data_IF_219682116642
#
_entry.id   IF_219682116642
#
_cell.length_a   1.000
_cell.length_b   1.000
_cell.length_c   1.000
_cell.angle_alpha   90.00
_cell.angle_beta   90.00
_cell.angle_gamma   90.00
#
_symmetry.space_group_name_H-M   'P 1'
#
loop_
_entity.id
_entity.type
_entity.pdbx_description
1 polymer ?
#
# COMPACT_ATOMS: atom_id res chain seq x y z
N UNK A 1 20.94 31.62 -10.60
CA UNK A 1 22.18 33.22 -9.80
C UNK A 1 22.32 32.76 -11.36
N UNK A 2 21.48 34.15 -11.94
CA UNK A 2 22.09 34.71 -13.13
C UNK A 2 21.97 36.20 -12.81
N UNK A 3 22.82 37.29 -12.90
CA UNK A 3 22.43 38.53 -12.16
C UNK A 3 22.37 38.65 -10.93
N UNK A 4 23.50 39.03 -9.96
CA UNK A 4 23.36 39.12 -8.34
C UNK A 4 22.06 40.32 -7.56
N UNK A 5 21.00 39.89 -8.15
CA UNK A 5 19.79 40.87 -7.36
C UNK A 5 19.35 39.79 -7.40
N UNK A 6 18.71 39.49 -5.68
CA UNK A 6 17.91 38.90 -4.61
C UNK A 6 16.50 38.72 -5.51
N UNK A 7 16.50 37.77 -6.50
CA UNK A 7 14.95 37.87 -6.99
C UNK A 7 14.00 36.64 -6.23
N UNK A 8 13.27 37.80 -5.44
CA UNK A 8 12.26 36.71 -4.36
C UNK A 8 11.13 36.03 -5.32
N UNK A 9 10.96 34.67 -5.59
CA UNK A 9 10.25 34.38 -6.38
C UNK A 9 8.76 34.42 -5.78
N UNK A 10 8.31 35.49 -6.80
CA UNK A 10 7.04 35.69 -7.37
C UNK A 10 6.00 34.61 -6.92
N UNK A 11 6.25 33.21 -6.94
CA UNK A 11 5.33 31.75 -6.80
C UNK A 11 6.14 30.80 -6.91
N UNK A 12 6.04 29.97 -5.85
CA UNK A 12 6.50 28.69 -5.93
C UNK A 12 7.63 28.27 -5.41
N UNK A 13 7.78 26.93 -4.64
CA UNK A 13 9.14 26.73 -4.17
C UNK A 13 10.24 26.00 -4.91
N UNK A 14 11.52 26.17 -4.68
CA UNK A 14 12.56 25.71 -5.30
C UNK A 14 12.36 24.16 -5.30
N UNK A 15 12.03 23.74 -6.21
CA UNK A 15 11.76 21.84 -6.97
C UNK A 15 13.49 21.25 -6.11
N UNK A 16 13.75 20.69 -5.29
CA UNK A 16 14.89 20.43 -4.58
C UNK A 16 15.16 20.83 -3.40
N UNK A 17 14.72 21.39 -2.79
CA UNK A 17 14.51 22.18 -1.17
C UNK A 17 14.30 21.16 -0.32
N UNK A 18 14.96 20.56 0.85
CA UNK A 18 14.38 19.52 1.54
C UNK A 18 13.33 20.06 2.48
N UNK A 19 12.62 21.68 2.56
CA UNK A 19 11.66 22.21 3.32
C UNK A 19 10.46 22.46 2.06
N UNK A 20 11.00 22.37 0.82
CA UNK A 20 9.29 22.26 -0.38
C UNK A 20 8.30 21.58 0.48
N UNK A 21 8.76 20.44 0.44
CA UNK A 21 7.31 19.28 0.68
C UNK A 21 6.90 19.59 2.20
N UNK A 22 7.74 20.16 3.23
CA UNK A 22 7.22 20.59 4.44
C UNK A 22 6.06 21.52 4.06
N UNK A 23 7.05 22.53 3.65
CA UNK A 23 5.51 24.02 3.15
C UNK A 23 4.28 23.56 2.48
N UNK A 24 4.18 22.87 1.73
CA UNK A 24 3.74 22.21 0.51
C UNK A 24 2.19 21.74 1.29
N UNK A 25 3.06 20.93 2.16
CA UNK A 25 1.60 20.12 2.94
C UNK A 25 1.15 21.16 3.82
N UNK A 26 2.11 22.15 4.36
CA UNK A 26 1.41 22.72 5.73
C UNK A 26 0.27 23.92 4.44
N UNK A 27 0.33 24.35 3.57
CA UNK A 27 -0.54 25.18 2.85
C UNK A 27 -1.67 24.18 2.52
N UNK A 28 -1.31 22.87 1.90
CA UNK A 28 -2.62 21.87 1.58
C UNK A 28 -2.96 21.45 2.58
N UNK A 29 -3.04 21.77 3.79
CA UNK A 29 -3.83 21.31 5.20
C UNK A 29 -4.85 22.19 5.32
N UNK A 30 -5.13 23.43 4.77
CA UNK A 30 -5.87 24.24 4.88
C UNK A 30 -6.97 23.44 3.93
N UNK A 31 -7.03 22.87 2.93
CA UNK A 31 -7.93 21.97 2.13
C UNK A 31 -8.25 20.77 2.76
N UNK A 32 -7.63 20.44 3.83
CA UNK A 32 -8.11 18.87 4.31
C UNK A 32 -8.63 19.47 5.74
N UNK A 33 -8.28 20.58 6.46
CA UNK A 33 -9.77 21.32 7.50
C UNK A 33 -10.62 21.40 6.79
N UNK A 34 -10.66 22.20 5.37
CA UNK A 34 -11.91 22.20 5.34
C UNK A 34 -12.90 20.96 4.08
N UNK A 35 -11.81 20.02 4.01
CA UNK A 35 -12.82 18.74 3.14
C UNK A 35 -13.47 18.04 4.36
N UNK A 36 -12.86 18.58 5.65
CA UNK A 36 -13.21 17.79 7.21
C UNK A 36 -14.44 18.39 7.65
N UNK A 37 -14.71 19.82 7.56
CA UNK A 37 -15.90 20.27 7.74
C UNK A 37 -17.08 20.17 6.92
N UNK A 38 -16.69 20.23 5.24
CA UNK A 38 -17.48 19.73 4.36
C UNK A 38 -17.95 18.00 4.53
N UNK A 39 -17.24 17.28 4.87
CA UNK A 39 -17.63 15.78 5.72
C UNK A 39 -18.55 15.81 6.13
N UNK A 40 -18.46 16.25 7.83
CA UNK A 40 -19.49 16.73 8.76
C UNK A 40 -21.35 17.19 7.89
N UNK A 41 -20.90 17.84 7.25
CA UNK A 41 -22.36 18.46 6.68
C UNK A 41 -22.84 17.71 5.50
N UNK A 42 -21.92 17.18 4.35
CA UNK A 42 -22.69 16.36 3.13
C UNK A 42 -23.03 14.86 4.24
N UNK A 43 -22.31 14.08 4.95
CA UNK A 43 -22.72 12.76 5.56
C UNK A 43 -23.86 12.60 6.05
N UNK A 44 -24.64 12.27 5.70
CA UNK A 44 -26.36 12.10 5.92
C UNK A 44 -26.72 10.51 5.82
N UNK A 45 -27.16 10.24 7.02
CA UNK A 45 -27.57 8.62 7.05
C UNK A 45 -26.29 7.91 8.08
N UNK A 46 -26.70 6.82 8.67
CA UNK A 46 -26.40 5.85 9.48
C UNK A 46 -25.78 4.33 8.43
N UNK A 47 -27.00 4.08 8.08
CA UNK A 47 -27.18 2.99 7.17
C UNK A 47 -27.93 2.98 6.19
N UNK A 48 -27.32 2.59 5.02
CA UNK A 48 -28.72 2.42 3.66
C UNK A 48 -30.07 1.78 3.84
N UNK A 49 -30.93 2.04 3.76
CA UNK A 49 -31.88 0.92 3.59
C UNK A 49 -31.87 -0.28 2.96
N UNK A 50 -32.52 -1.26 3.56
CA UNK A 50 -32.82 -2.74 2.67
C UNK A 50 -33.89 -2.24 1.71
N UNK A 51 -33.53 -2.89 0.44
CA UNK A 51 -34.19 -3.44 -0.69
C UNK A 51 -35.77 -3.92 -0.28
N UNK A 52 -36.53 -3.72 -0.47
CA UNK A 52 -37.96 -4.07 0.18
C UNK A 52 -38.30 -5.51 -0.40
N UNK A 53 -37.36 -5.40 -1.81
CA UNK A 53 -37.49 -6.89 -2.71
C UNK A 53 -36.85 -8.09 -1.69
N UNK A 54 -35.18 -7.78 -1.44
CA UNK A 54 -34.66 -8.51 -0.74
C UNK A 54 -34.91 -8.72 0.31
N UNK A 55 -36.26 -8.29 1.25
CA UNK A 55 -36.51 -8.16 2.99
C UNK A 55 -37.77 -9.59 2.52
N UNK A 56 -38.37 -9.28 1.42
CA UNK A 56 -39.38 -10.57 0.77
C UNK A 56 -38.49 -11.34 0.70
N UNK A 57 -37.61 -11.72 0.00
CA UNK A 57 -37.30 -12.67 -0.52
C UNK A 57 -36.51 -13.46 0.79
N UNK A 58 -35.77 -12.62 1.57
CA UNK A 58 -35.19 -13.64 2.46
C UNK A 58 -36.54 -13.77 4.10
N UNK A 59 -37.44 -13.34 3.99
CA UNK A 59 -38.57 -14.03 4.31
C UNK A 59 -39.28 -14.91 4.18
N UNK A 60 -39.84 -15.11 2.68
CA UNK A 60 -40.02 -16.03 2.19
C UNK A 60 -38.90 -16.91 2.40
N UNK A 61 -37.70 -17.51 2.26
CA UNK A 61 -36.72 -18.57 2.58
C UNK A 61 -36.85 -18.60 4.27
N UNK A 62 -37.07 -17.70 5.16
CA UNK A 62 -36.97 -18.11 6.42
C UNK A 62 -38.24 -18.78 6.99
N UNK A 63 -39.32 -18.59 6.26
CA UNK A 63 -40.59 -19.34 6.28
C UNK A 63 -40.48 -20.73 5.58
N UNK A 64 -39.98 -20.74 4.70
CA UNK A 64 -39.53 -22.08 3.80
C UNK A 64 -38.79 -23.15 4.07
N UNK A 65 -37.56 -22.49 5.38
CA UNK A 65 -36.85 -23.16 6.02
C UNK A 65 -37.23 -23.71 7.09
N UNK A 66 -38.23 -22.81 8.20
CA UNK A 66 -39.03 -23.51 9.03
C UNK A 66 -40.07 -24.82 8.53
N UNK A 67 -40.77 -24.42 7.43
CA UNK A 67 -41.58 -25.66 7.16
C UNK A 67 -40.68 -26.86 6.69
N UNK A 68 -39.57 -26.64 6.25
CA UNK A 68 -38.62 -27.90 5.98
C UNK A 68 -38.52 -28.25 7.56
N UNK A 69 -37.85 -27.66 8.42
CA UNK A 69 -37.65 -28.23 9.99
C UNK A 69 -38.63 -29.49 9.83
N UNK A 70 -39.85 -28.85 10.21
CA UNK A 70 -40.82 -29.78 10.65
C UNK A 70 -41.13 -31.20 9.16
N UNK A 71 -40.80 -31.40 8.42
CA UNK A 71 -41.17 -31.93 7.61
C UNK A 71 -40.00 -33.54 7.70
N UNK A 72 -40.67 -35.04 8.16
CA UNK A 72 -39.74 -35.92 7.63
C UNK A 72 -38.43 -36.27 6.67
N UNK A 73 -37.95 -36.79 7.06
CA UNK A 73 -36.55 -36.69 5.75
C UNK A 73 -36.61 -37.17 4.66
N UNK A 74 -37.42 -37.96 4.47
CA UNK A 74 -37.87 -38.77 2.87
C UNK A 74 -39.20 -38.34 2.17
N UNK A 75 -39.76 -36.90 2.67
CA UNK A 75 -41.05 -36.77 1.88
C UNK A 75 -40.55 -35.96 0.45
N UNK A 76 -41.24 -36.33 -0.43
CA UNK A 76 -41.34 -35.58 -1.39
C UNK A 76 -41.50 -34.47 -1.65
N UNK A 77 -42.14 -33.98 -0.24
CA UNK A 77 -42.46 -32.27 -0.66
C UNK A 77 -41.09 -31.76 -0.20
N UNK A 78 -40.28 -32.41 0.81
CA UNK A 78 -39.21 -31.95 1.43
C UNK A 78 -38.08 -31.51 0.08
N UNK A 79 -38.00 -32.32 -1.03
CA UNK A 79 -37.23 -32.29 -1.93
C UNK A 79 -37.30 -31.32 -3.11
N UNK A 80 -39.33 -31.04 -3.03
CA UNK A 80 -39.65 -30.17 -3.78
C UNK A 80 -39.41 -28.57 -2.59
N UNK A 81 -39.61 -28.84 -1.86
CA UNK A 81 -39.20 -27.44 -0.76
C UNK A 81 -37.69 -26.89 -1.14
N UNK A 82 -36.88 -27.97 -1.03
CA UNK A 82 -34.86 -27.78 -1.20
C UNK A 82 -35.10 -27.58 -2.53
N UNK A 83 -35.53 -27.70 -3.74
CA UNK A 83 -35.62 -27.21 -4.99
C UNK A 83 -35.95 -25.60 -4.68
N UNK A 84 -37.31 -25.57 -4.42
CA UNK A 84 -37.53 -24.03 -4.06
C UNK A 84 -36.69 -23.16 -3.53
N UNK A 85 -36.11 -23.52 -2.15
CA UNK A 85 -34.97 -22.83 -1.39
C UNK A 85 -33.70 -22.59 -1.96
N UNK A 86 -33.31 -23.82 -3.16
CA UNK A 86 -32.54 -23.17 -4.15
C UNK A 86 -32.17 -22.06 -4.95
N UNK A 87 -33.98 -22.17 -5.62
CA UNK A 87 -34.43 -20.97 -6.47
C UNK A 87 -34.12 -19.21 -5.79
N UNK A 88 -34.92 -19.68 -4.67
CA UNK A 88 -34.94 -18.75 -3.97
C UNK A 88 -33.85 -18.09 -3.72
N UNK A 89 -32.88 -18.90 -2.77
CA UNK A 89 -30.96 -18.45 -2.68
C UNK A 89 -30.57 -17.87 -3.90
N UNK A 90 -30.86 -18.41 -5.32
CA UNK A 90 -29.91 -18.06 -6.39
C UNK A 90 -30.58 -16.32 -6.97
N UNK A 91 -31.76 -16.25 -6.27
CA UNK A 91 -32.52 -14.81 -6.64
C UNK A 91 -32.03 -14.13 -5.38
N UNK A 92 -32.17 -14.51 -4.70
CA UNK A 92 -31.43 -13.50 -3.06
C UNK A 92 -29.68 -12.72 -3.60
N UNK A 93 -29.32 -13.80 -4.42
CA UNK A 93 -27.56 -13.72 -4.45
C UNK A 93 -27.38 -12.68 -6.11
N UNK A 94 -28.57 -12.64 -7.04
CA UNK A 94 -28.76 -11.80 -7.88
C UNK A 94 -29.08 -10.15 -7.46
N UNK A 95 -29.91 -10.51 -6.38
CA UNK A 95 -30.57 -9.30 -6.07
C UNK A 95 -29.49 -8.12 -5.03
N UNK A 96 -29.49 -6.89 -4.76
CA UNK A 96 -28.54 -6.27 -4.24
C UNK A 96 -29.49 -6.24 -1.96
N UNK A 97 -29.05 -6.73 -1.39
CA UNK A 97 -29.28 -6.68 -0.23
C UNK A 97 -29.74 -5.08 0.23
N UNK A 98 -28.99 -3.92 -0.15
CA UNK A 98 -29.19 -2.36 0.08
C UNK A 98 -29.61 -1.94 -1.02
N UNK A 99 -30.36 -0.63 -0.78
CA UNK A 99 -30.55 0.17 -2.05
C UNK A 99 -29.67 1.15 -2.32
N UNK A 100 -28.93 0.72 -3.90
CA UNK A 100 -27.92 1.05 -4.29
C UNK A 100 -28.04 2.89 -4.28
N UNK A 101 -28.85 3.55 -4.67
CA UNK A 101 -29.29 4.72 -4.84
C UNK A 101 -30.40 5.33 -3.97
N UNK A 102 -29.87 5.36 -2.88
CA UNK A 102 -30.68 5.69 -1.85
C UNK A 102 -30.35 6.96 -1.87
N UNK A 103 -31.42 7.88 -1.91
CA UNK A 103 -30.97 9.45 -1.39
C UNK A 103 -30.92 10.21 0.07
N UNK A 104 -31.24 9.53 1.00
CA UNK A 104 -30.94 9.34 2.20
C UNK A 104 -29.68 8.87 2.80
N UNK A 105 -29.14 8.74 2.02
CA UNK A 105 -27.46 8.17 2.59
C UNK A 105 -26.59 8.66 1.56
N UNK A 106 -26.07 9.59 2.12
CA UNK A 106 -24.42 10.37 1.16
C UNK A 106 -23.35 10.25 1.97
N UNK A 107 -22.21 10.01 1.84
CA UNK A 107 -20.80 9.93 2.30
C UNK A 107 -20.01 10.65 1.38
N UNK A 108 -18.95 11.40 1.76
CA UNK A 108 -17.91 11.90 0.91
C UNK A 108 -16.06 11.00 1.63
N UNK A 109 -15.50 10.34 0.86
CA UNK A 109 -14.57 10.11 1.30
C UNK A 109 -13.36 10.72 0.56
N UNK A 110 -12.49 11.40 1.49
CA UNK A 110 -11.24 11.80 1.08
C UNK A 110 -9.67 11.63 1.28
N UNK A 111 -9.03 11.75 0.33
CA UNK A 111 -7.57 11.47 0.46
C UNK A 111 -6.60 11.53 -0.26
N UNK A 112 -5.29 12.62 0.06
CA UNK A 112 -4.69 13.14 -0.31
C UNK A 112 -3.50 12.65 -0.86
N UNK A 113 -2.35 12.82 -1.02
CA UNK A 113 -0.87 12.57 -1.57
C UNK A 113 -0.49 13.37 -2.60
N UNK A 114 0.56 14.29 -1.53
CA UNK A 114 1.09 15.64 -1.69
C UNK A 114 -0.10 16.47 -2.58
N UNK A 115 -0.02 16.53 -3.99
CA UNK A 115 -0.83 17.34 -4.38
C UNK A 115 -1.67 16.85 -5.60
N UNK A 116 -2.06 15.39 -5.26
CA UNK A 116 -2.75 14.27 -5.75
C UNK A 116 -3.80 13.88 -4.26
N UNK A 117 -4.78 14.12 -5.04
CA UNK A 117 -6.04 13.70 -4.23
C UNK A 117 -7.12 13.14 -4.51
N UNK A 118 -7.80 12.41 -3.91
CA UNK A 118 -9.18 11.39 -4.45
C UNK A 118 -10.01 11.29 -4.08
N UNK A 119 -11.36 11.71 -4.28
CA UNK A 119 -12.83 12.80 -3.58
C UNK A 119 -13.76 11.08 -4.10
N UNK A 120 -13.89 10.16 -3.03
CA UNK A 120 -14.99 9.48 -3.65
C UNK A 120 -16.56 9.51 -2.90
N UNK A 121 -17.06 10.02 -4.06
CA UNK A 121 -18.91 10.81 -3.42
C UNK A 121 -19.56 9.29 -3.51
N UNK A 122 -20.30 8.89 -2.60
CA UNK A 122 -21.55 8.07 -2.74
C UNK A 122 -23.00 8.98 -2.39
N UNK A 123 -23.62 9.36 -3.66
CA UNK A 123 -24.23 10.45 -4.09
C UNK A 123 -25.05 10.16 -5.94
N UNK A 124 -25.61 11.23 -6.14
CA UNK A 124 -26.04 11.28 -7.72
C UNK A 124 -24.82 11.68 -8.00
N UNK A 125 -24.33 12.12 -9.72
CA UNK A 125 -23.77 12.26 -10.34
C UNK A 125 -23.44 14.18 -10.18
N UNK A 126 -24.69 14.51 -10.02
CA UNK A 126 -24.85 16.19 -9.72
C UNK A 126 -24.40 16.47 -7.99
N UNK A 127 -24.15 15.67 -7.11
CA UNK A 127 -23.22 16.02 -6.08
C UNK A 127 -22.36 15.98 -6.38
N UNK A 128 -21.67 15.08 -7.12
CA UNK A 128 -19.94 15.45 -7.63
C UNK A 128 -19.66 16.37 -8.40
N UNK A 129 -20.39 17.26 -9.18
CA UNK A 129 -20.01 18.07 -10.02
C UNK A 129 -20.43 19.64 -8.95
N UNK A 130 -21.35 18.91 -7.82
CA UNK A 130 -21.40 20.46 -7.10
C UNK A 130 -20.37 20.39 -6.03
N UNK A 131 -19.92 19.22 -5.69
CA UNK A 131 -18.37 18.99 -5.28
C UNK A 131 -17.32 19.44 -5.93
N UNK A 132 -17.07 19.05 -7.04
CA UNK A 132 -16.22 19.84 -7.61
C UNK A 132 -16.07 21.43 -7.75
N UNK A 133 -17.52 21.48 -8.20
CA UNK A 133 -17.51 23.23 -8.21
C UNK A 133 -16.68 23.73 -6.89
N UNK A 134 -17.52 23.30 -5.65
CA UNK A 134 -17.43 24.05 -4.31
C UNK A 134 -15.41 24.22 -4.10
N UNK A 135 -15.43 22.94 -4.22
CA UNK A 135 -13.59 22.76 -4.56
C UNK A 135 -12.70 23.65 -5.33
N UNK A 136 -13.05 23.75 -6.24
CA UNK A 136 -12.71 25.04 -7.34
C UNK A 136 -12.51 26.31 -6.65
N UNK A 137 -13.88 26.31 -6.55
CA UNK A 137 -14.13 27.60 -5.53
C UNK A 137 -13.52 28.24 -4.74
N UNK A 138 -13.56 27.04 -3.68
CA UNK A 138 -12.43 27.13 -2.36
C UNK A 138 -11.02 27.23 -2.89
N UNK A 139 -10.31 26.60 -3.70
CA UNK A 139 -9.02 26.46 -4.30
C UNK A 139 -8.46 28.35 -4.72
N UNK A 140 -9.40 28.82 -5.42
CA UNK A 140 -9.92 29.64 -6.56
C UNK A 140 -9.16 31.15 -5.37
N UNK A 141 -10.22 30.81 -3.68
CA UNK A 141 -10.35 32.30 -3.21
C UNK A 141 -9.37 32.09 -2.28
N UNK A 142 -9.14 30.92 -1.78
CA UNK A 142 -8.07 31.28 -0.34
C UNK A 142 -7.08 30.33 -0.55
N UNK A 143 -6.65 29.37 -1.56
CA UNK A 143 -5.21 29.19 -2.27
C UNK A 143 -4.76 29.54 -3.24
N UNK A 144 -5.61 30.33 -4.05
CA UNK A 144 -5.19 31.16 -5.26
C UNK A 144 -4.73 30.04 -6.32
N UNK A 145 -5.05 28.45 -6.01
CA UNK A 145 -4.10 27.75 -7.14
C UNK A 145 -5.41 27.35 -8.21
N UNK A 146 -4.83 27.30 -9.73
CA UNK A 146 -5.58 26.74 -10.37
C UNK A 146 -5.77 25.49 -10.54
N UNK A 147 -7.08 25.17 -10.96
CA UNK A 147 -7.48 23.12 -10.86
C UNK A 147 -6.88 22.74 -12.28
N UNK A 148 -6.26 21.77 -12.65
CA UNK A 148 -6.59 21.48 -13.87
C UNK A 148 -7.34 20.51 -14.03
N UNK A 149 -8.19 21.08 -15.38
CA UNK A 149 -9.79 20.36 -15.75
C UNK A 149 -9.06 19.31 -16.31
N UNK A 150 -8.12 18.85 -17.19
CA UNK A 150 -7.95 17.47 -17.43
C UNK A 150 -7.53 16.38 -16.82
N UNK A 151 -7.33 16.88 -15.61
CA UNK A 151 -7.05 16.06 -14.22
C UNK A 151 -8.47 15.56 -13.65
N UNK A 152 -9.35 16.08 -13.50
CA UNK A 152 -10.03 16.06 -12.84
C UNK A 152 -11.65 15.77 -13.31
N UNK A 153 -11.38 14.24 -13.83
CA UNK A 153 -12.73 13.54 -14.55
C UNK A 153 -13.01 13.60 -13.38
N UNK A 154 -15.13 13.67 -13.70
CA UNK A 154 -15.88 12.34 -12.62
C UNK A 154 -15.94 11.47 -13.34
N UNK A 155 -15.43 10.44 -13.33
CA UNK A 155 -16.08 8.68 -13.47
C UNK A 155 -16.82 8.32 -12.58
N UNK A 156 -17.46 7.06 -13.59
CA UNK A 156 -18.31 6.43 -12.67
C UNK A 156 -17.64 5.68 -11.94
N UNK A 157 -18.20 5.12 -10.62
CA UNK A 157 -17.29 4.47 -9.59
C UNK A 157 -17.00 2.81 -10.38
N UNK A 158 -17.79 2.48 -11.18
CA UNK A 158 -17.22 1.27 -12.13
C UNK A 158 -16.06 0.79 -13.03
N UNK A 159 -16.02 2.10 -13.54
CA UNK A 159 -15.04 2.40 -14.16
C UNK A 159 -13.35 2.29 -13.57
N UNK A 160 -12.72 2.70 -14.81
CA UNK A 160 -11.00 2.79 -13.81
C UNK A 160 -10.47 4.20 -13.75
N UNK A 161 -10.54 4.37 -12.74
CA UNK A 161 -9.59 5.96 -12.20
C UNK A 161 -8.46 5.41 -11.80
N UNK A 162 -7.49 5.88 -12.35
CA UNK A 162 -6.08 6.12 -12.50
C UNK A 162 -5.73 7.02 -10.75
N UNK A 163 -4.92 6.50 -9.61
CA UNK A 163 -4.76 7.08 -8.62
C UNK A 163 -2.89 6.31 -8.22
N UNK A 164 -2.18 7.13 -8.03
CA UNK A 164 -0.14 6.97 -7.37
C UNK A 164 -0.21 6.04 -8.49
N UNK A 165 -0.39 5.10 -9.75
CA UNK A 165 0.26 4.47 -10.70
C UNK A 165 -1.18 3.23 -10.80
N UNK A 166 -2.32 2.96 -9.46
CA UNK A 166 -3.03 2.38 -9.49
C UNK A 166 -4.16 2.66 -10.38
N UNK A 167 -5.20 1.80 -10.46
CA UNK A 167 -6.22 1.35 -11.65
C UNK A 167 -7.34 1.07 -10.34
N UNK A 168 -8.33 1.81 -9.63
CA UNK A 168 -9.60 1.47 -8.84
C UNK A 168 -10.25 1.61 -9.28
N UNK A 169 -10.94 1.13 -9.09
CA UNK A 169 -12.67 0.72 -9.68
C UNK A 169 -12.91 -0.05 -8.34
N UNK A 170 -15.05 -0.11 -8.33
CA UNK A 170 -15.70 -0.77 -8.23
C UNK A 170 -15.97 -1.96 -8.54
N UNK A 171 -15.98 -3.61 -7.62
CA UNK A 171 -16.08 -4.56 -8.29
C UNK A 171 -17.45 -4.51 -8.65
N UNK A 172 -18.33 -5.16 -9.76
CA UNK A 172 -19.63 -5.11 -9.94
C UNK A 172 -19.84 -6.44 -9.62
N UNK A 173 -21.24 -6.97 -9.45
CA UNK A 173 -21.88 -8.19 -9.17
C UNK A 173 -20.88 -9.17 -10.39
N UNK A 174 -20.57 -10.29 -9.46
CA UNK A 174 -19.60 -11.07 -10.15
C UNK A 174 -20.27 -12.70 -10.38
N UNK A 175 -19.94 -13.87 -11.12
CA UNK A 175 -19.93 -14.99 -10.45
C UNK A 175 -20.16 -15.17 -8.83
N UNK A 176 -21.58 -15.66 -8.23
CA UNK A 176 -21.22 -16.21 -7.38
C UNK A 176 -20.60 -17.17 -6.84
N UNK A 177 -19.27 -17.06 -5.88
CA UNK A 177 -18.87 -17.80 -5.11
C UNK A 177 -19.35 -18.56 -4.09
N UNK A 178 -18.84 -20.20 -3.81
CA UNK A 178 -19.06 -20.67 -3.04
C UNK A 178 -18.20 -20.12 -1.72
N UNK A 179 -18.65 -20.07 -0.09
CA UNK A 179 -18.13 -20.10 0.92
C UNK A 179 -17.43 -21.03 1.33
N UNK A 180 -16.47 -21.60 2.47
CA UNK A 180 -15.54 -22.36 2.84
C UNK A 180 -17.19 -23.07 3.43
N UNK A 181 -17.99 -22.85 3.78
CA UNK A 181 -19.50 -23.20 4.63
C UNK A 181 -20.21 -24.04 3.19
N UNK A 182 -20.00 -23.59 2.17
CA UNK A 182 -20.88 -24.53 1.13
C UNK A 182 -21.48 -23.10 0.59
N UNK A 183 -21.97 -21.72 1.32
CA UNK A 183 -22.93 -20.82 0.69
C UNK A 183 -22.39 -20.18 -0.16
N UNK A 184 -23.30 -19.92 -1.19
CA UNK A 184 -23.89 -19.05 -2.34
C UNK A 184 -23.61 -17.59 -1.69
N UNK A 185 -22.50 -16.82 -1.94
CA UNK A 185 -22.15 -15.44 -1.73
C UNK A 185 -21.69 -14.12 -2.77
N UNK A 186 -22.05 -13.46 -3.05
CA UNK A 186 -21.75 -12.63 -3.88
C UNK A 186 -20.12 -11.38 -3.45
N UNK A 187 -19.52 -11.99 -2.61
CA UNK A 187 -18.80 -11.38 -1.86
C UNK A 187 -17.80 -10.50 -2.53
N UNK A 188 -18.25 -9.99 -4.08
CA UNK A 188 -17.78 -9.37 -4.69
C UNK A 188 -17.89 -7.92 -5.04
N UNK A 189 -19.49 -7.53 -5.07
CA UNK A 189 -19.79 -6.88 -5.02
C UNK A 189 -19.82 -5.93 -3.91
N UNK A 190 -19.12 -4.42 -4.70
CA UNK A 190 -19.16 -3.60 -4.33
C UNK A 190 -17.80 -3.13 -3.47
N UNK A 191 -16.89 -4.27 -3.21
CA UNK A 191 -15.28 -3.93 -3.17
C UNK A 191 -14.63 -3.21 -3.43
N UNK A 192 -13.94 -2.61 -3.00
CA UNK A 192 -12.82 -1.69 -3.77
C UNK A 192 -12.02 -2.59 -4.34
N UNK A 193 -11.58 -2.17 -5.61
CA UNK A 193 -10.19 -2.83 -6.03
C UNK A 193 -9.57 -2.66 -6.32
N UNK A 194 -7.96 -2.86 -6.61
CA UNK A 194 -6.29 -2.09 -7.22
C UNK A 194 -6.52 -2.89 -8.13
N UNK A 195 -6.28 -2.23 -9.19
CA UNK A 195 -5.34 -2.70 -10.48
C UNK A 195 -3.93 -2.33 -10.76
N UNK A 196 -3.25 -3.00 -11.40
CA UNK A 196 -2.09 -2.72 -11.58
C UNK A 196 -2.54 -2.61 -13.13
N UNK A 197 -1.83 -1.09 -13.87
CA UNK A 197 -2.11 -0.85 -15.60
C UNK A 197 -1.21 -1.85 -16.26
N UNK A 198 -1.47 -2.59 -16.73
CA UNK A 198 -0.77 -3.11 -18.20
C UNK A 198 0.41 -2.06 -18.42
N UNK A 199 -0.14 -1.06 -18.49
CA UNK A 199 0.80 -0.05 -19.27
C UNK A 199 2.26 0.46 -18.22
N UNK A 200 2.20 0.01 -17.04
CA UNK A 200 2.81 0.94 -15.95
C UNK A 200 4.30 0.07 -16.02
N UNK A 201 3.72 -1.58 -16.25
CA UNK A 201 4.95 -2.31 -16.01
C UNK A 201 5.91 -2.50 -17.48
N UNK A 202 4.89 -2.55 -18.63
CA UNK A 202 5.47 -2.35 -19.67
C UNK A 202 6.56 -0.90 -20.29
N UNK A 203 5.96 0.32 -19.60
CA UNK A 203 6.93 1.41 -19.76
C UNK A 203 8.78 0.98 -18.63
N UNK A 204 8.17 0.24 -17.77
CA UNK A 204 9.40 0.18 -16.90
C UNK A 204 10.13 -0.46 -17.85
N UNK A 205 9.54 -1.99 -18.62
CA UNK A 205 10.55 -2.92 -19.54
C UNK A 205 10.92 -2.54 -20.54
N UNK A 206 10.21 -1.20 -21.06
CA UNK A 206 10.79 -0.60 -22.08
C UNK A 206 12.01 0.68 -21.96
N UNK A 207 11.71 0.96 -20.58
CA UNK A 207 12.87 2.14 -20.01
C UNK A 207 14.28 1.08 -20.02
N UNK A 208 14.07 0.09 -19.26
CA UNK A 208 14.82 -0.79 -18.78
C UNK A 208 15.85 -1.76 -20.07
N UNK A 209 15.28 -0.89 -21.44
CA UNK A 209 15.61 -1.74 -23.36
C UNK A 209 15.67 -3.36 -22.90
N UNK A 210 14.67 -4.26 -21.91
CA UNK A 210 14.90 -5.35 -21.61
C UNK A 210 13.88 -5.96 -22.56
N UNK A 211 13.25 -5.55 -23.31
CA UNK A 211 12.27 -5.92 -24.20
C UNK A 211 12.97 -5.39 -25.50
N UNK A 212 12.32 -6.36 -26.73
CA UNK A 212 12.04 -6.11 -28.15
C UNK A 212 10.90 -6.51 -28.65
N UNK A 213 10.09 -5.23 -28.88
CA UNK A 213 8.46 -5.37 -29.31
C UNK A 213 8.72 -5.87 -30.99
N UNK A 214 7.93 -7.25 -31.20
CA UNK A 214 8.10 -7.27 -32.74
C UNK A 214 6.96 -7.53 -33.23
N UNK A 215 6.16 -6.79 -34.01
CA UNK A 215 4.96 -7.06 -34.42
C UNK A 215 4.39 -8.67 -35.53
N UNK A 216 3.79 -9.48 -35.29
CA UNK A 216 3.31 -10.05 -36.43
C UNK A 216 2.62 -10.23 -37.34
N UNK A 217 2.95 -10.37 -38.96
CA UNK A 217 1.47 -10.27 -39.87
C UNK A 217 0.52 -9.95 -39.52
N UNK A 218 -0.04 -10.71 -38.27
CA UNK A 218 -1.44 -10.44 -37.49
C UNK A 218 -2.12 -9.57 -37.22
N UNK A 219 -0.74 -8.33 -36.80
CA UNK A 219 -0.78 -7.02 -35.82
C UNK A 219 -0.88 -7.68 -34.35
N UNK A 220 -0.59 -8.73 -33.95
CA UNK A 220 -0.29 -9.19 -32.49
C UNK A 220 1.29 -9.02 -32.01
N UNK A 221 1.54 -8.08 -30.98
CA UNK A 221 2.69 -7.91 -30.33
C UNK A 221 3.36 -8.82 -29.88
N UNK A 222 4.87 -9.84 -30.18
CA UNK A 222 5.24 -10.70 -29.52
C UNK A 222 6.18 -9.65 -28.79
N UNK A 223 6.33 -9.81 -27.59
CA UNK A 223 7.13 -9.27 -26.60
C UNK A 223 8.42 -10.40 -26.06
N UNK A 224 9.71 -10.28 -27.06
CA UNK A 224 10.93 -10.81 -27.24
C UNK A 224 11.87 -10.36 -26.12
N UNK A 225 12.02 -11.18 -24.83
CA UNK A 225 13.44 -10.61 -23.93
C UNK A 225 14.44 -10.05 -24.73
N UNK A 226 15.11 -8.90 -24.64
CA UNK A 226 16.29 -8.50 -24.98
C UNK A 226 17.49 -8.43 -24.36
N UNK A 227 18.87 -8.66 -24.49
CA UNK A 227 20.04 -8.59 -23.79
C UNK A 227 20.42 -6.94 -23.20
N UNK A 228 20.55 -6.66 -22.65
CA UNK A 228 21.02 -4.86 -21.96
C UNK A 228 22.41 -5.37 -21.90
N UNK A 229 22.64 -4.56 -23.22
CA UNK A 229 24.37 -4.20 -23.22
C UNK A 229 25.24 -3.03 -22.25
N UNK A 230 24.29 -2.89 -21.67
CA UNK A 230 24.99 -1.56 -21.03
C UNK A 230 25.02 -2.27 -19.83
N UNK A 231 25.20 -3.47 -19.53
CA UNK A 231 25.29 -4.33 -18.24
C UNK A 231 26.60 -5.19 -18.23
N UNK A 232 26.45 -5.30 -19.80
CA UNK A 232 28.02 -6.08 -19.76
C UNK A 232 29.13 -6.08 -18.78
N UNK A 233 29.42 -4.72 -18.61
CA UNK A 233 31.17 -4.44 -18.10
C UNK A 233 30.68 -4.75 -16.43
N UNK A 234 29.97 -5.16 -15.66
CA UNK A 234 29.65 -5.54 -14.57
C UNK A 234 29.54 -6.84 -14.34
N UNK A 235 30.24 -7.25 -12.97
CA UNK A 235 30.21 -8.40 -12.27
C UNK A 235 28.96 -9.25 -12.31
N UNK A 236 28.98 -10.95 -12.67
CA UNK A 236 27.71 -11.17 -12.55
C UNK A 236 26.71 -10.88 -11.23
N UNK A 237 27.49 -11.20 -10.12
CA UNK A 237 27.13 -10.62 -9.05
C UNK A 237 25.74 -9.13 -9.06
N UNK A 238 26.64 -8.68 -9.68
CA UNK A 238 25.84 -7.20 -9.36
C UNK A 238 24.87 -7.09 -10.65
N UNK A 239 24.86 -7.47 -12.05
CA UNK A 239 23.73 -7.92 -12.66
C UNK A 239 22.49 -8.33 -11.82
N UNK A 240 23.03 -9.25 -11.39
CA UNK A 240 21.95 -9.95 -10.32
C UNK A 240 21.20 -9.20 -9.52
N UNK A 241 21.65 -8.52 -9.15
CA UNK A 241 21.22 -7.43 -8.05
C UNK A 241 20.60 -6.41 -8.64
N UNK A 242 20.94 -5.63 -9.69
CA UNK A 242 19.96 -4.78 -10.69
C UNK A 242 18.81 -5.07 -10.91
N UNK A 243 18.95 -6.00 -11.41
CA UNK A 243 17.44 -7.38 -12.20
C UNK A 243 16.62 -7.63 -10.48
N UNK A 244 17.05 -8.05 -10.18
CA UNK A 244 16.35 -8.69 -8.61
C UNK A 244 15.80 -7.19 -8.05
N UNK A 245 16.52 -6.03 -7.90
CA UNK A 245 16.29 -4.84 -7.39
C UNK A 245 14.78 -4.04 -8.32
N UNK A 246 15.16 -4.17 -9.71
CA UNK A 246 13.98 -3.83 -10.54
C UNK A 246 12.84 -4.45 -10.17
N UNK A 247 12.70 -6.16 -10.26
CA UNK A 247 11.99 -6.73 -10.10
C UNK A 247 11.32 -6.46 -8.93
N UNK A 248 11.96 -6.13 -7.45
CA UNK A 248 11.13 -6.11 -5.99
C UNK A 248 10.95 -4.89 -5.78
N UNK A 249 11.29 -4.17 -6.65
CA UNK A 249 11.12 -2.42 -6.63
C UNK A 249 9.48 -2.88 -7.07
N UNK A 250 9.13 -2.94 -8.44
CA UNK A 250 8.11 -3.13 -9.21
C UNK A 250 6.89 -3.83 -8.07
N UNK A 251 7.21 -5.20 -7.86
CA UNK A 251 6.13 -5.58 -6.90
C UNK A 251 6.18 -5.31 -5.13
N UNK A 252 6.90 -4.78 -4.68
CA UNK A 252 6.78 -3.63 -3.73
C UNK A 252 6.02 -2.61 -3.82
N UNK A 253 5.92 -1.98 -4.83
CA UNK A 253 4.89 -0.93 -4.75
C UNK A 253 3.85 -1.30 -5.56
N UNK A 254 3.46 -2.20 -5.92
CA UNK A 254 2.44 -3.04 -6.69
C UNK A 254 1.68 -3.98 -5.76
N UNK A 255 2.42 -4.68 -4.56
CA UNK A 255 2.27 -5.73 -4.06
C UNK A 255 0.53 -5.61 -3.33
N UNK A 256 -0.01 -4.47 -3.36
CA UNK A 256 -1.60 -4.44 -3.43
C UNK A 256 -2.69 -4.61 -4.15
N UNK A 257 -2.03 -4.83 -5.19
CA UNK A 257 -3.00 -5.01 -6.63
C UNK A 257 -3.84 -6.50 -6.57
N UNK A 258 -4.92 -6.07 -6.52
CA UNK A 258 -5.82 -8.07 -7.06
C UNK A 258 -4.89 -8.55 -7.97
N UNK A 259 -4.40 -7.79 -9.18
CA UNK A 259 -4.01 -8.63 -10.30
C UNK A 259 -2.58 -9.03 -10.26
N UNK A 260 -2.27 -8.90 -9.20
CA UNK A 260 -0.14 -8.98 -8.81
C UNK A 260 0.21 -9.87 -9.67
N UNK A 261 -0.67 -11.03 -10.31
CA UNK A 261 -0.14 -12.22 -10.57
C UNK A 261 -0.05 -11.89 -11.62
N UNK A 262 -0.11 -10.77 -12.54
CA UNK A 262 0.26 -10.31 -13.75
C UNK A 262 1.76 -10.18 -13.62
N UNK A 263 2.34 -9.41 -12.68
CA UNK A 263 3.52 -9.70 -12.82
C UNK A 263 4.58 -10.64 -13.19
N UNK A 264 4.00 -11.81 -12.94
CA UNK A 264 4.52 -13.47 -13.29
C UNK A 264 5.19 -13.07 -15.02
N UNK A 265 4.26 -12.66 -15.55
CA UNK A 265 4.63 -12.19 -17.17
C UNK A 265 5.52 -11.39 -17.35
N UNK A 266 6.07 -10.10 -16.43
CA UNK A 266 6.58 -9.08 -16.73
C UNK A 266 8.23 -10.03 -15.86
N UNK A 267 8.12 -10.90 -14.78
CA UNK A 267 8.98 -11.73 -14.48
C UNK A 267 9.80 -12.53 -15.28
N UNK A 268 8.70 -13.09 -16.01
CA UNK A 268 9.69 -14.32 -16.99
C UNK A 268 10.45 -13.63 -18.11
N UNK A 269 9.42 -12.25 -18.61
CA UNK A 269 10.28 -12.08 -19.50
C UNK A 269 11.93 -11.14 -19.15
N UNK A 270 11.54 -10.71 -17.97
CA UNK A 270 13.12 -10.27 -16.87
C UNK A 270 14.15 -11.35 -16.62
N UNK A 271 13.67 -12.63 -16.40
CA UNK A 271 14.68 -13.87 -16.56
C UNK A 271 15.01 -13.99 -17.48
N UNK A 272 14.19 -14.48 -18.68
CA UNK A 272 15.09 -14.30 -20.01
C UNK A 272 16.12 -13.23 -20.33
N UNK A 273 15.85 -12.09 -20.05
CA UNK A 273 16.25 -10.61 -20.42
C UNK A 273 17.84 -11.05 -19.46
N UNK A 274 17.88 -11.42 -18.86
CA UNK A 274 18.98 -11.36 -17.62
C UNK A 274 19.70 -12.91 -17.96
N UNK A 275 19.11 -13.94 -18.48
CA UNK A 275 20.03 -14.93 -19.19
C UNK A 275 20.38 -14.89 -20.62
N UNK A 276 20.16 -13.43 -21.45
CA UNK A 276 20.38 -13.12 -22.54
C UNK A 276 21.56 -12.33 -22.21
N UNK A 277 21.47 -11.61 -21.30
CA UNK A 277 22.46 -10.78 -20.75
C UNK A 277 23.99 -11.23 -20.06
N UNK A 278 23.85 -12.19 -19.63
CA UNK A 278 24.74 -13.00 -18.81
C UNK A 278 25.47 -14.22 -20.54
N UNK A 279 24.50 -14.38 -21.24
CA UNK A 279 24.75 -15.44 -22.44
C UNK A 279 25.43 -14.37 -23.42
N UNK A 280 25.88 -13.00 -23.76
CA UNK A 280 25.90 -12.12 -23.77
C UNK A 280 27.47 -11.84 -23.82
N UNK A 281 27.68 -11.69 -22.36
CA UNK A 281 28.99 -11.79 -21.93
C UNK A 281 30.17 -12.24 -21.77
N UNK A 282 29.32 -13.78 -21.47
CA UNK A 282 30.11 -15.38 -21.72
C UNK A 282 30.02 -15.89 -22.61
N UNK A 283 29.96 -14.90 -24.00
CA UNK A 283 29.92 -15.53 -25.26
C UNK A 283 29.42 -17.08 -25.48
N UNK A 284 28.19 -17.05 -24.74
CA UNK A 284 27.71 -18.54 -24.88
C UNK A 284 26.21 -18.21 -24.80
N UNK A 285 25.94 -19.71 -25.22
CA UNK A 285 23.85 -19.86 -25.38
C UNK A 285 23.34 -19.48 -23.84
N UNK A 286 22.31 -18.93 -24.11
CA UNK A 286 21.33 -19.16 -23.24
C UNK A 286 20.96 -20.61 -22.27
N UNK A 287 20.79 -21.51 -22.86
CA UNK A 287 20.90 -22.58 -22.61
C UNK A 287 21.91 -23.06 -21.37
N UNK A 288 23.24 -22.83 -21.78
CA UNK A 288 24.14 -23.10 -20.59
C UNK A 288 24.35 -22.26 -20.16
N UNK A 289 24.00 -21.13 -20.54
CA UNK A 289 23.88 -19.89 -18.60
C UNK A 289 22.71 -20.70 -17.81
N UNK A 290 21.60 -20.68 -18.81
CA UNK A 290 20.25 -21.35 -17.70
C UNK A 290 20.96 -22.80 -16.55
N UNK A 291 21.77 -23.87 -17.48
CA UNK A 291 22.09 -24.79 -17.21
C UNK A 291 23.32 -24.01 -15.78
N UNK A 292 24.20 -23.32 -16.08
CA UNK A 292 25.10 -22.95 -15.31
C UNK A 292 24.21 -22.21 -13.86
N UNK A 293 23.79 -21.33 -13.86
CA UNK A 293 23.63 -20.53 -12.61
C UNK A 293 21.56 -21.24 -12.38
N UNK A 294 21.09 -21.80 -12.91
CA UNK A 294 19.93 -22.59 -12.32
C UNK A 294 20.30 -23.90 -11.60
N UNK A 295 20.95 -24.34 -10.30
CA UNK A 295 21.04 -24.49 -9.59
C UNK A 295 19.60 -24.94 -8.03
N UNK A 296 19.34 -26.02 -8.48
CA UNK A 296 18.62 -26.76 -6.57
C UNK A 296 16.68 -25.53 -6.68
N UNK A 297 16.35 -25.72 -8.56
CA UNK A 297 15.28 -24.99 -8.63
C UNK A 297 15.50 -23.40 -8.79
N UNK A 298 16.23 -22.84 -8.74
CA UNK A 298 16.51 -21.23 -8.87
C UNK A 298 17.75 -20.51 -9.35
N UNK A 299 17.81 -19.51 -9.98
CA UNK A 299 18.88 -19.03 -10.52
C UNK A 299 19.54 -18.33 -9.27
N UNK A 300 20.96 -18.35 -9.60
CA UNK A 300 21.86 -18.07 -8.50
C UNK A 300 22.97 -17.95 -8.97
N UNK A 301 24.07 -16.67 -8.26
CA UNK A 301 25.59 -16.77 -8.41
C UNK A 301 25.92 -16.18 -7.11
N UNK A 302 27.29 -17.41 -6.98
CA UNK A 302 28.12 -16.54 -5.94
C UNK A 302 29.45 -15.76 -5.93
N UNK A 303 29.22 -14.94 -5.12
CA UNK A 303 30.68 -14.21 -4.95
C UNK A 303 31.22 -13.95 -3.49
N UNK A 304 32.56 -14.03 -3.69
CA UNK A 304 33.58 -13.94 -2.73
C UNK A 304 33.22 -12.75 -2.29
N UNK A 305 32.80 -12.51 -0.85
CA UNK A 305 33.50 -11.17 0.56
C UNK A 305 34.69 -11.39 1.21
N UNK A 306 34.86 -10.08 2.11
CA UNK A 306 36.49 -10.18 3.04
C UNK A 306 35.74 -11.53 3.67
N UNK A 307 34.69 -11.34 4.20
CA UNK A 307 33.82 -12.43 5.34
C UNK A 307 33.77 -13.93 5.10
N UNK A 308 33.85 -14.34 3.49
CA UNK A 308 33.55 -15.23 2.86
C UNK A 308 32.34 -15.30 1.83
N UNK A 309 32.13 -16.49 1.40
CA UNK A 309 31.17 -16.68 -0.02
C UNK A 309 29.68 -16.36 0.47
N UNK A 310 28.96 -15.15 -0.49
CA UNK A 310 27.90 -15.16 -0.42
C UNK A 310 27.49 -15.43 -1.91
N UNK A 311 25.69 -15.96 -1.80
CA UNK A 311 25.24 -16.17 -2.77
C UNK A 311 24.07 -14.90 -3.28
N UNK A 312 23.69 -14.79 -4.14
CA UNK A 312 22.47 -14.02 -4.75
C UNK A 312 21.71 -14.79 -5.29
N UNK A 313 20.73 -15.04 -5.30
CA UNK A 313 19.47 -15.45 -5.58
C UNK A 313 18.38 -14.72 -6.55
N UNK A 314 18.23 -14.98 -7.45
CA UNK A 314 17.34 -14.49 -8.55
C UNK A 314 15.67 -14.03 -7.77
N UNK A 315 14.36 -13.12 -7.48
CA UNK A 315 13.58 -13.70 -6.54
C UNK A 315 12.53 -14.25 -7.37
N UNK A 316 12.04 -15.44 -6.13
CA UNK A 316 11.34 -16.41 -6.75
C UNK A 316 9.83 -16.40 -5.31
N UNK A 317 10.11 -15.23 -4.50
CA UNK A 317 9.08 -15.74 -3.75
C UNK A 317 7.54 -15.17 -4.38
N UNK A 318 7.16 -15.74 -5.99
CA UNK A 318 6.10 -15.43 -6.58
C UNK A 318 5.64 -13.89 -5.86
N UNK A 319 4.25 -13.68 -6.81
CA UNK A 319 3.87 -12.27 -6.79
C UNK A 319 2.19 -12.69 -6.42
N UNK A 320 1.87 -12.95 -5.44
CA UNK A 320 0.84 -12.95 -4.22
C UNK A 320 -0.09 -11.34 -3.82
N UNK A 321 -1.14 -11.09 -3.92
CA UNK A 321 -1.76 -10.06 -3.22
C UNK A 321 -0.94 -10.24 -1.75
N UNK A 322 -0.43 -9.36 -1.17
CA UNK A 322 -0.27 -9.17 0.18
C UNK A 322 -1.38 -8.11 0.95
N UNK A 323 -1.92 -9.02 2.27
CA UNK A 323 -2.82 -7.88 2.50
C UNK A 323 -2.56 -6.47 2.98
N UNK A 324 -3.65 -6.00 3.12
CA UNK A 324 -3.40 -4.34 3.63
C UNK A 324 -2.95 -4.64 4.95
N UNK A 325 -1.88 -4.20 6.02
CA UNK A 325 -2.00 -4.67 7.26
C UNK A 325 -2.36 -2.99 7.92
N UNK A 326 -3.47 -2.96 7.87
CA UNK A 326 -4.22 -1.94 8.95
C UNK A 326 -3.66 -2.44 10.18
N UNK A 327 -3.81 -3.15 10.60
CA UNK A 327 -2.96 -3.24 11.90
C UNK A 327 -1.21 -3.09 12.25
N UNK A 328 -1.39 -1.34 12.40
CA UNK A 328 -0.37 -1.14 13.44
C UNK A 328 -0.60 -1.23 14.28
N UNK A 329 -0.46 -2.64 14.86
CA UNK A 329 0.35 -2.77 16.21
C UNK A 329 1.00 -1.72 16.53
N UNK A 330 0.96 -0.98 17.21
CA UNK A 330 1.66 0.32 17.43
C UNK A 330 3.01 -0.81 18.00
N UNK A 331 4.11 -0.62 17.12
CA UNK A 331 5.26 -1.57 18.11
C UNK A 331 5.27 -0.41 19.37
N UNK A 332 4.80 -1.15 20.43
CA UNK A 332 5.09 -0.65 21.55
C UNK A 332 6.77 -0.41 21.72
N UNK A 333 7.21 0.71 21.31
CA UNK A 333 8.15 1.34 21.43
C UNK A 333 7.94 1.98 22.70
N UNK A 334 8.57 0.84 23.29
CA UNK A 334 8.97 0.95 25.22
C UNK A 334 8.96 2.54 25.42
N UNK A 335 7.91 2.92 26.12
CA UNK A 335 7.48 4.52 26.53
C UNK A 335 8.53 4.38 27.80
N UNK A 336 9.44 3.45 27.79
CA UNK A 336 10.18 3.28 29.30
C UNK A 336 10.71 4.73 29.41
N UNK A 337 11.92 5.40 28.85
CA UNK A 337 12.23 6.65 28.95
C UNK A 337 10.95 7.56 29.64
N UNK A 338 10.05 7.95 28.90
CA UNK A 338 8.99 8.83 28.66
C UNK A 338 8.53 8.99 30.12
N UNK A 339 8.14 7.53 30.82
CA UNK A 339 6.83 7.16 31.86
C UNK A 339 8.31 7.57 32.78
N UNK A 340 9.29 7.49 32.89
CA UNK A 340 10.41 7.97 33.66
C UNK A 340 11.12 9.10 33.83
N UNK A 341 11.18 9.67 32.95
CA UNK A 341 11.11 11.01 32.45
C UNK A 341 9.92 12.26 33.04
N UNK A 342 8.52 11.55 33.30
CA UNK A 342 7.62 12.02 34.05
C UNK A 342 7.63 11.44 35.31
N UNK A 343 8.10 10.47 35.45
CA UNK A 343 8.07 10.53 37.29
C UNK A 343 9.04 11.30 38.04
N UNK A 344 9.27 11.99 37.23
CA UNK A 344 10.49 13.55 38.16
C UNK A 344 11.97 13.34 39.28
N UNK A 345 11.65 11.74 39.44
CA UNK A 345 12.70 11.48 39.96
C UNK A 345 14.14 10.85 39.24
N UNK A 346 15.27 11.55 39.99
CA UNK A 346 16.35 11.03 40.22
C UNK A 346 16.85 9.75 40.34
N UNK A 347 17.49 8.50 39.22
CA UNK A 347 17.47 7.27 39.58
C UNK A 347 18.30 6.65 40.33
N UNK A 348 19.74 8.57 40.55
CA UNK A 348 20.69 7.63 41.25
C UNK A 348 20.67 8.23 42.55
N UNK A 349 19.84 9.14 43.07
CA UNK A 349 20.05 9.59 44.34
C UNK A 349 18.02 10.17 45.13
N UNK A 350 17.34 9.46 44.01
CA UNK A 350 16.46 8.98 44.23
C UNK A 350 15.43 10.58 44.57
N UNK A 351 15.83 11.73 44.93
CA UNK A 351 15.23 12.95 45.35
C UNK A 351 14.07 13.53 44.33
N UNK A 352 13.29 14.06 43.95
CA UNK A 352 12.78 14.82 43.03
C UNK A 352 13.18 15.94 42.88
N UNK A 353 13.91 16.27 42.12
CA UNK A 353 14.78 17.70 41.99
C UNK A 353 13.42 18.66 40.55
N UNK A 354 13.41 19.76 40.97
CA UNK A 354 12.29 20.62 39.86
C UNK A 354 12.72 20.76 38.17
N UNK A 355 14.54 19.92 38.01
CA UNK A 355 14.57 19.39 36.84
C UNK A 355 15.64 18.25 36.72
N UNK A 356 15.17 17.84 35.72
CA UNK A 356 15.68 16.30 35.24
C UNK A 356 16.37 16.61 34.09
N UNK A 357 17.67 15.87 34.15
CA UNK A 357 18.19 15.90 32.76
C UNK A 357 18.47 14.47 32.69
N UNK A 358 18.37 14.42 30.76
CA UNK A 358 18.84 12.81 30.82
C UNK A 358 20.13 12.55 30.23
N UNK A 359 21.02 11.73 30.79
CA UNK A 359 22.11 11.24 30.35
C UNK A 359 21.72 10.25 29.27
N UNK A 360 22.27 10.19 28.21
CA UNK A 360 22.46 8.65 27.41
C UNK A 360 24.01 8.85 26.55
N UNK A 361 24.29 7.03 26.53
CA UNK A 361 25.28 6.71 26.50
C UNK A 361 25.12 5.78 25.07
N UNK A 362 26.16 5.82 24.52
CA UNK A 362 26.18 5.56 22.47
C UNK A 362 26.22 4.33 22.64
N UNK A 363 26.79 2.85 23.55
CA UNK A 363 26.79 1.43 23.42
C UNK A 363 26.84 1.29 25.39
N UNK A 364 26.53 0.19 25.15
CA UNK A 364 26.76 -0.01 27.11
C UNK A 364 28.14 -1.22 26.94
N UNK A 365 29.01 -1.44 26.42
CA UNK A 365 29.81 -1.87 25.84
C UNK A 365 31.07 -1.24 25.96
N UNK A 366 30.76 0.42 26.55
CA UNK A 366 31.75 1.35 26.50
C UNK A 366 32.47 1.44 27.76
N UNK A 367 31.20 1.28 28.55
CA UNK A 367 31.25 1.52 30.16
C UNK A 367 32.28 0.99 30.87
N UNK A 368 33.24 1.32 31.55
CA UNK A 368 34.23 0.35 32.42
C UNK A 368 33.88 -0.05 33.72
N UNK A 369 32.68 0.80 34.44
CA UNK A 369 31.95 -0.42 35.42
C UNK A 369 32.86 0.24 36.63
N UNK A 370 33.37 1.18 36.55
CA UNK A 370 34.21 1.75 37.44
C UNK A 370 33.36 2.41 38.48
N UNK A 371 32.47 3.72 38.47
CA UNK A 371 32.10 4.21 38.59
C UNK A 371 30.33 3.63 39.12
N UNK A 372 30.08 4.53 39.89
CA UNK A 372 28.78 4.08 40.52
C UNK A 372 27.35 4.17 39.50
N UNK A 373 27.64 5.22 38.85
CA UNK A 373 26.81 5.81 37.54
C UNK A 373 26.40 4.37 36.76
N UNK A 374 27.59 4.22 36.29
CA UNK A 374 28.27 3.11 35.27
C UNK A 374 27.47 1.99 35.47
N UNK A 375 27.89 1.19 36.62
CA UNK A 375 27.53 0.16 37.35
C UNK A 375 26.03 -0.13 36.98
N UNK A 376 25.46 0.85 37.70
CA UNK A 376 24.04 1.06 37.59
C UNK A 376 22.97 0.95 36.34
N UNK A 377 23.79 1.35 35.20
CA UNK A 377 23.31 1.59 33.75
C UNK A 377 23.24 0.26 33.56
N UNK A 378 24.63 -0.69 33.78
CA UNK A 378 24.62 -2.01 33.06
C UNK A 378 23.90 -2.96 33.87
N UNK A 379 24.19 -2.83 35.47
CA UNK A 379 22.59 -3.89 36.37
C UNK A 379 21.50 -3.44 35.67
N UNK A 380 20.96 -2.28 35.05
CA UNK A 380 19.27 -2.27 34.40
C UNK A 380 19.66 -2.45 32.77
N UNK A 381 21.02 -2.62 31.96
CA UNK A 381 20.89 -3.07 30.87
C UNK A 381 20.37 -2.10 29.88
N UNK A 382 20.67 -0.69 30.38
CA UNK A 382 19.63 0.25 29.36
C UNK A 382 20.98 1.58 29.34
N UNK A 383 20.65 2.43 27.81
CA UNK A 383 21.54 3.42 27.72
C UNK A 383 21.31 4.77 27.88
N UNK A 384 20.28 4.57 29.08
CA UNK A 384 19.57 6.21 29.20
C UNK A 384 19.39 5.68 30.56
N UNK A 385 19.76 7.55 31.77
CA UNK A 385 19.58 7.66 32.93
C UNK A 385 19.21 9.23 33.21
N UNK A 386 17.87 8.85 34.27
CA UNK A 386 17.73 10.26 34.63
C UNK A 386 17.74 11.03 35.91
N UNK A 387 18.63 11.93 35.15
CA UNK A 387 19.93 12.09 36.93
C UNK A 387 19.10 13.87 36.96
N UNK A 388 19.69 14.25 38.11
CA UNK A 388 19.33 15.75 38.74
C UNK A 388 20.33 16.34 38.17
N UNK A 389 20.78 17.85 37.94
CA UNK A 389 21.56 18.68 37.76
C UNK A 389 22.91 18.41 38.68
N UNK A 390 22.77 18.41 39.65
CA UNK A 390 23.93 17.68 41.04
C UNK A 390 24.37 16.64 40.42
N UNK A 391 23.73 15.25 40.04
CA UNK A 391 24.16 14.42 39.46
C UNK A 391 24.64 14.29 38.17
N UNK A 392 24.33 15.08 37.51
CA UNK A 392 24.74 15.00 35.74
C UNK A 392 25.93 16.17 35.45
N UNK A 393 26.44 16.71 36.86
CA UNK A 393 27.70 17.83 37.32
C UNK A 393 28.90 16.31 37.42
N UNK A 394 28.46 15.53 38.28
CA UNK A 394 29.48 14.88 38.42
C UNK A 394 29.46 13.66 38.05
N UNK A 395 28.76 13.45 36.69
CA UNK A 395 28.58 12.51 35.81
C UNK A 395 29.87 13.12 34.32
N UNK A 396 29.37 14.16 34.29
CA UNK A 396 30.29 15.02 33.41
C UNK A 396 31.87 15.64 34.00
N UNK A 397 31.59 16.19 34.98
CA UNK A 397 33.28 16.14 35.82
C UNK A 397 34.22 14.77 36.45
N UNK A 398 33.36 13.67 36.14
CA UNK A 398 34.31 12.73 35.89
C UNK A 398 34.87 12.12 37.31
N UNK A 399 34.11 12.62 38.26
CA UNK A 399 35.01 11.70 40.06
C UNK A 399 33.80 11.03 40.54
#
# INVERSE_FOLDING_TARGET
MEKGQLQRPGRGLHQGSIISPTLANIYLNELDCFMATYKTSFDKGTKRHLSKEYISVQNKEQRLRKSISGLARNSRERIKKLKELKTLRNQRVTMSCSQPMDSSFRRIFYQRYADDFLIGVIGSKQDAITTKQIIQSFLHKELHLVLSEEKTLVTHGYEKAQFLGYEITISRKGVPSRDKLGKLSDRHHGRVRLYLPKQAWLKKLIQSEAIKIEHNADGTEIWKPKARNNLLYLPDHEIFRIYNWEIVGLYQYYRFADNASVLNDYYYIMKYSLAKTLAGKHKSSVHKIMRKYFREGRMQTRYQTHNGSKTVYLYDYGFKKQPIITNHASKKQSKELLTHFSKGCCELCGKTPPRTIVHHVRKLSELSGVSGWEQKMLEMNRKTLVVCETCYSKIVSGF
#
